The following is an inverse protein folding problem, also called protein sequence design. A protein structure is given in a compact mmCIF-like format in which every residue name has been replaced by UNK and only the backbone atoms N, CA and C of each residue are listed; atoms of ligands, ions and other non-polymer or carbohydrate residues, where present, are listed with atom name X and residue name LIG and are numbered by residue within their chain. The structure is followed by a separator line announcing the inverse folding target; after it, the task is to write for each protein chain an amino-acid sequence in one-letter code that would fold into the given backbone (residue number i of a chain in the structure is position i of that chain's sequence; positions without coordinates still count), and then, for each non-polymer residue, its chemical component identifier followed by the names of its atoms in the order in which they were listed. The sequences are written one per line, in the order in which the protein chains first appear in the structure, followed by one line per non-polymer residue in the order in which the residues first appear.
data_IF_825716147887
#
_entry.id   IF_825716147887
#
_cell.length_a   1.000
_cell.length_b   1.000
_cell.length_c   1.000
_cell.angle_alpha   90.00
_cell.angle_beta   90.00
_cell.angle_gamma   90.00
#
_symmetry.space_group_name_H-M   'P 1'
#
loop_
_entity.id
_entity.type
_entity.pdbx_description
1 polymer ?
#
# COMPACT_ATOMS: atom_id res chain seq x y z
N UNK A 1 -1.83 0.39 -4.33
CA UNK A 1 -2.23 0.39 -2.64
C UNK A 1 -3.64 -0.38 -2.31
N UNK A 2 -4.42 -0.72 -3.70
CA UNK A 2 -5.44 -1.45 -3.33
C UNK A 2 -5.34 -3.11 -2.74
N UNK A 3 -3.88 -3.61 -3.21
CA UNK A 3 -3.67 -4.52 -3.51
C UNK A 3 -2.94 -5.12 -1.77
N UNK A 4 -3.14 -4.46 -1.28
CA UNK A 4 -2.63 -4.02 -0.08
C UNK A 4 -3.97 -3.74 1.05
N UNK A 5 -4.79 -3.85 0.76
CA UNK A 5 -6.01 -3.46 1.93
C UNK A 5 -6.43 -4.63 2.44
N UNK A 6 -6.67 -5.35 2.23
CA UNK A 6 -7.51 -6.91 2.78
C UNK A 6 -6.74 -7.80 2.92
N UNK A 7 -5.40 -7.77 2.46
CA UNK A 7 -4.16 -9.07 2.83
C UNK A 7 -3.36 -8.49 4.16
N UNK A 8 -3.17 -7.08 4.58
CA UNK A 8 -2.54 -6.40 5.16
C UNK A 8 -3.13 -7.15 6.86
N UNK A 9 -4.22 -7.23 6.29
CA UNK A 9 -5.67 -7.49 7.83
C UNK A 9 -5.95 -8.78 7.99
N UNK A 10 -6.81 -9.51 7.29
CA UNK A 10 -6.59 -10.55 7.07
C UNK A 10 -5.49 -11.58 6.85
N UNK A 11 -4.83 -12.92 7.51
CA UNK A 11 -4.06 -13.29 6.76
C UNK A 11 -4.86 -14.35 5.45
N UNK A 12 -5.81 -14.64 5.83
CA UNK A 12 -6.35 -15.43 4.80
C UNK A 12 -6.63 -14.84 3.45
N UNK A 13 -6.17 -13.50 2.90
CA UNK A 13 -6.43 -13.37 1.66
C UNK A 13 -4.67 -13.31 1.54
N UNK A 14 -3.51 -14.17 2.24
CA UNK A 14 -2.28 -13.91 1.72
C UNK A 14 -2.57 -15.72 1.00
N UNK A 15 -1.05 -15.65 0.50
CA UNK A 15 -1.02 -17.44 -0.05
C UNK A 15 -0.13 -17.91 1.32
N UNK A 16 -0.65 -18.99 1.57
CA UNK A 16 -0.38 -20.14 2.26
C UNK A 16 -0.62 -19.54 4.13
N UNK A 17 0.50 -20.07 5.23
CA UNK A 17 -0.07 -19.97 6.06
C UNK A 17 0.74 -19.20 6.70
N UNK A 18 1.23 -18.25 6.29
CA UNK A 18 1.96 -16.81 6.08
C UNK A 18 0.83 -16.00 7.32
N UNK A 19 1.43 -14.91 8.26
CA UNK A 19 1.15 -13.97 8.62
C UNK A 19 1.36 -12.71 7.76
N UNK A 20 0.43 -11.51 7.81
CA UNK A 20 0.72 -10.06 7.20
C UNK A 20 1.71 -10.02 7.55
N UNK A 21 2.75 -9.99 8.73
CA UNK A 21 3.76 -9.38 9.31
C UNK A 21 4.86 -10.77 8.63
N UNK A 22 4.73 -11.25 8.17
CA UNK A 22 5.97 -12.70 7.72
C UNK A 22 5.65 -12.30 6.14
N UNK A 23 4.69 -12.11 5.35
CA UNK A 23 5.00 -11.71 3.91
C UNK A 23 5.17 -10.68 3.36
N UNK A 24 5.07 -9.49 3.70
CA UNK A 24 5.44 -8.10 3.77
C UNK A 24 6.99 -7.88 4.49
N UNK A 25 7.80 -7.21 2.78
CA UNK A 25 8.89 -6.73 3.27
C UNK A 25 9.28 -5.27 3.80
N UNK A 26 10.42 -4.86 4.48
CA UNK A 26 10.26 -3.23 4.19
C UNK A 26 10.39 -2.61 2.86
N UNK A 27 11.00 -3.24 1.62
CA UNK A 27 10.96 -3.09 0.36
C UNK A 27 9.51 -2.48 -0.13
N UNK A 28 8.46 -3.32 0.22
CA UNK A 28 6.61 -3.24 0.07
C UNK A 28 6.83 -2.06 0.65
N UNK A 29 6.54 -2.10 2.59
CA UNK A 29 6.37 -1.21 2.61
C UNK A 29 6.85 0.51 2.32
N UNK A 30 8.30 0.65 1.52
CA UNK A 30 8.79 1.87 0.85
C UNK A 30 7.64 1.99 -0.29
N UNK A 31 7.97 1.15 -1.12
CA UNK A 31 6.86 1.18 -2.42
C UNK A 31 5.45 1.58 -1.76
N UNK A 32 4.79 1.22 -0.91
CA UNK A 32 3.69 1.75 -0.25
C UNK A 32 3.69 3.28 -0.14
N UNK A 33 4.68 3.80 0.55
CA UNK A 33 4.87 5.08 0.81
C UNK A 33 4.92 5.97 -0.39
N UNK A 34 5.83 5.10 -0.91
CA UNK A 34 6.42 6.46 -2.28
C UNK A 34 5.14 6.31 -3.27
N UNK A 35 4.16 5.33 -3.42
CA UNK A 35 2.66 5.47 -4.34
C UNK A 35 1.90 6.25 -3.52
N UNK A 36 2.04 6.22 -2.15
CA UNK A 36 0.85 7.54 -1.47
C UNK A 36 1.48 8.68 -1.53
N UNK A 37 1.85 9.23 -1.25
CA UNK A 37 2.90 10.42 -1.69
C UNK A 37 2.78 10.90 -2.85
N UNK A 38 2.91 10.33 -3.55
CA UNK A 38 2.75 10.26 -5.45
C UNK A 38 1.00 10.80 -5.63
N UNK A 39 0.24 10.13 -5.40
CA UNK A 39 -0.93 9.91 -5.49
C UNK A 39 -1.60 11.62 -4.42
N UNK A 40 -1.15 11.63 -3.33
CA UNK A 40 -1.50 13.00 -2.66
C UNK A 40 -1.15 14.09 -2.90
N UNK A 41 0.39 14.27 -4.03
CA UNK A 41 1.11 15.19 -4.17
C UNK A 41 0.25 15.55 -6.09
N UNK A 42 -0.41 14.70 -6.71
CA UNK A 42 -0.75 14.70 -7.84
C UNK A 42 -2.19 15.04 -7.52
N UNK A 43 -3.30 14.84 -6.51
CA UNK A 43 -4.58 15.48 -6.08
C UNK A 43 -4.49 16.90 -5.62
N UNK A 44 -2.97 17.05 -4.98
CA UNK A 44 -2.95 18.37 -4.68
C UNK A 44 -2.35 19.33 -5.39
N UNK A 45 -1.77 18.92 -6.52
CA UNK A 45 -1.85 19.54 -7.85
C UNK A 45 -2.49 19.75 -8.72
N UNK A 46 -3.68 18.87 -9.37
CA UNK A 46 -4.94 18.88 -9.43
C UNK A 46 -5.68 19.57 -9.09
N UNK A 47 -5.79 19.84 -7.55
CA UNK A 47 -6.60 21.33 -7.03
C UNK A 47 -6.24 22.31 -6.91
N UNK A 48 -5.28 22.59 -7.11
CA UNK A 48 -4.23 24.08 -7.08
C UNK A 48 -4.49 24.63 -8.57
N UNK A 49 -4.77 23.75 -9.51
CA UNK A 49 -4.74 24.28 -10.56
C UNK A 49 -6.41 24.23 -11.46
N UNK A 50 -7.35 24.22 -10.28
CA UNK A 50 -8.85 24.54 -10.52
C UNK A 50 -9.24 25.30 -9.39
#
# INVERSE_FOLDING_TARGET
LDAFYIPTRYPNGLAGELTPSEFYCQEDAQACLNSAELILKTVREYKKSS
#
